data_IF_540379587819
#
_entry.id   IF_540379587819
#
_cell.length_a   1.000
_cell.length_b   1.000
_cell.length_c   1.000
_cell.angle_alpha   90.00
_cell.angle_beta   90.00
_cell.angle_gamma   90.00
#
_symmetry.space_group_name_H-M   'P 1'
#
loop_
_entity.id
_entity.type
_entity.pdbx_description
1 polymer ?
#
# COMPACT_ATOMS: atom_id res chain seq x y z
N UNK A 1 -10.62 62.03 43.27
CA UNK A 1 -10.56 60.40 42.98
C UNK A 1 -10.78 59.57 41.67
N UNK A 2 -9.96 59.90 40.77
CA UNK A 2 -10.31 59.19 39.70
C UNK A 2 -9.96 57.72 39.66
N UNK A 3 -11.11 56.68 39.74
CA UNK A 3 -11.02 55.31 39.79
C UNK A 3 -10.51 54.75 37.79
N UNK A 4 -9.48 54.65 37.95
CA UNK A 4 -8.67 53.99 36.43
C UNK A 4 -9.70 52.38 36.26
N UNK A 5 -10.37 52.02 35.38
CA UNK A 5 -10.58 50.36 35.44
C UNK A 5 -9.63 50.29 34.21
N UNK A 6 -8.76 48.93 34.35
CA UNK A 6 -8.40 48.66 33.33
C UNK A 6 -8.77 47.39 33.27
N UNK A 7 -9.32 47.25 31.96
CA UNK A 7 -9.98 46.15 30.78
C UNK A 7 -8.94 44.92 30.62
N UNK A 8 -8.60 44.23 31.54
CA UNK A 8 -8.00 43.17 30.71
C UNK A 8 -8.41 42.26 29.79
N UNK A 9 -8.12 42.48 28.43
CA UNK A 9 -9.05 41.62 27.75
C UNK A 9 -8.09 40.40 27.16
N UNK A 10 -8.29 39.26 27.93
CA UNK A 10 -7.68 37.84 27.76
C UNK A 10 -8.07 37.43 26.10
N UNK A 11 -7.17 37.29 25.54
CA UNK A 11 -6.97 36.92 24.46
C UNK A 11 -6.81 35.10 24.15
N UNK A 12 -8.43 34.56 24.13
CA UNK A 12 -8.11 32.98 24.45
C UNK A 12 -7.62 32.91 22.60
N UNK A 13 -6.33 32.38 22.90
CA UNK A 13 -5.88 31.15 21.71
C UNK A 13 -5.89 30.21 21.21
N UNK A 14 -7.56 29.96 20.76
CA UNK A 14 -7.85 28.80 20.30
C UNK A 14 -6.63 27.89 19.87
N UNK A 15 -6.76 26.59 20.53
CA UNK A 15 -5.35 25.98 19.72
C UNK A 15 -5.99 25.66 18.44
N UNK A 16 -4.39 26.25 17.42
CA UNK A 16 -4.98 25.61 16.53
C UNK A 16 -4.82 23.76 15.84
N UNK A 17 -5.92 23.42 16.09
CA UNK A 17 -6.43 22.13 15.31
C UNK A 17 -5.09 21.30 14.01
N UNK A 18 -4.50 21.04 14.23
CA UNK A 18 -3.38 20.78 13.50
C UNK A 18 -3.92 20.12 12.51
N UNK A 19 -4.49 19.98 11.30
CA UNK A 19 -5.09 19.54 10.28
C UNK A 19 -4.44 18.48 9.73
N UNK A 20 -4.71 17.28 9.98
CA UNK A 20 -3.92 16.06 9.87
C UNK A 20 -4.21 15.63 7.99
N UNK A 21 -3.03 15.78 7.66
CA UNK A 21 -2.07 15.61 6.58
C UNK A 21 -2.65 14.54 5.98
N UNK A 22 -3.06 14.42 4.82
CA UNK A 22 -4.22 13.41 3.81
C UNK A 22 -2.48 12.77 3.67
N UNK A 23 -2.75 11.63 3.39
CA UNK A 23 -2.36 9.96 2.96
C UNK A 23 -2.47 9.43 2.04
N UNK A 24 -1.95 9.38 0.83
CA UNK A 24 -2.39 8.05 0.11
C UNK A 24 -0.85 7.10 -0.18
N UNK A 25 -1.43 5.92 -0.64
CA UNK A 25 -0.01 5.05 -0.88
C UNK A 25 -0.16 4.65 -2.36
N UNK A 26 0.69 4.61 -3.36
CA UNK A 26 0.51 3.92 -4.44
C UNK A 26 1.68 2.73 -4.72
N UNK A 27 0.77 1.86 -5.18
CA UNK A 27 1.75 0.24 -5.58
C UNK A 27 1.78 0.41 -6.85
N UNK A 28 2.93 0.35 -7.38
CA UNK A 28 3.35 -0.10 -8.83
C UNK A 28 3.35 -1.70 -9.08
N UNK A 29 2.71 -2.23 -9.48
CA UNK A 29 2.44 -3.99 -9.66
C UNK A 29 3.00 -4.52 -11.17
N UNK A 30 3.27 -5.39 -11.44
CA UNK A 30 3.54 -6.67 -12.16
C UNK A 30 5.27 -6.07 -12.40
N UNK A 31 5.91 -5.79 -11.53
CA UNK A 31 7.53 -5.35 -11.64
C UNK A 31 7.87 -7.36 -11.91
N UNK A 32 9.35 -7.06 -12.63
CA UNK A 32 10.31 -8.35 -12.87
C UNK A 32 10.41 -8.82 -14.52
N UNK A 33 9.48 -8.16 -15.19
CA UNK A 33 9.64 -8.62 -16.81
C UNK A 33 10.37 -8.47 -17.38
N UNK A 34 10.49 -6.49 -17.40
CA UNK A 34 11.35 -5.75 -18.02
C UNK A 34 12.14 -5.31 -16.96
N UNK A 35 13.69 -5.20 -17.21
CA UNK A 35 14.67 -4.43 -16.52
C UNK A 35 14.45 -3.12 -16.50
N UNK A 36 14.04 -2.51 -17.77
CA UNK A 36 14.11 -1.44 -18.40
C UNK A 36 13.16 -0.09 -17.57
N UNK A 37 11.75 -0.68 -17.74
CA UNK A 37 10.64 -0.54 -16.99
C UNK A 37 10.93 -0.45 -15.74
N UNK A 38 11.26 -1.43 -14.89
CA UNK A 38 11.51 -1.75 -13.85
C UNK A 38 12.38 -0.89 -12.83
N UNK A 39 13.27 -0.32 -13.31
CA UNK A 39 14.18 0.82 -13.12
C UNK A 39 13.73 1.98 -13.10
N UNK A 40 12.85 2.72 -14.42
CA UNK A 40 11.86 3.65 -14.36
C UNK A 40 11.12 3.91 -13.27
N UNK A 41 10.28 2.88 -13.00
CA UNK A 41 9.54 2.83 -11.89
C UNK A 41 9.86 2.81 -10.46
N UNK A 42 11.37 2.40 -10.42
CA UNK A 42 12.09 2.51 -9.10
C UNK A 42 12.60 4.09 -9.01
N UNK A 43 13.40 4.76 -9.84
CA UNK A 43 13.30 6.03 -9.93
C UNK A 43 12.50 7.10 -9.95
N UNK A 44 11.22 6.52 -9.66
CA UNK A 44 9.76 7.58 -9.43
C UNK A 44 10.27 8.24 -8.34
N UNK A 45 9.63 9.94 -7.89
CA UNK A 45 10.47 10.20 -6.96
C UNK A 45 9.36 9.87 -5.33
N UNK A 46 9.18 9.70 -4.58
CA UNK A 46 8.68 9.98 -3.05
C UNK A 46 8.16 7.83 -2.30
N UNK A 47 7.55 7.91 -1.53
CA UNK A 47 7.43 6.81 -1.01
C UNK A 47 6.46 5.45 -1.36
N UNK A 48 7.22 5.51 -2.88
CA UNK A 48 5.82 4.45 -3.46
C UNK A 48 6.28 2.61 -3.04
N UNK A 49 5.26 1.69 -3.25
CA UNK A 49 5.37 0.93 -3.21
C UNK A 49 5.54 -0.27 -4.16
N UNK A 50 6.08 -1.31 -4.84
CA UNK A 50 6.73 -2.28 -5.43
C UNK A 50 6.37 -3.74 -5.18
N UNK A 51 5.24 -4.17 -6.27
CA UNK A 51 5.00 -5.08 -6.03
C UNK A 51 5.19 -6.28 -7.17
N UNK A 52 6.14 -7.28 -6.79
CA UNK A 52 7.18 -7.82 -7.64
C UNK A 52 6.57 -8.79 -8.37
N UNK A 53 6.63 -9.47 -9.40
CA UNK A 53 6.22 -10.88 -9.68
C UNK A 53 7.10 -11.76 -9.46
N UNK A 54 7.10 -12.92 -9.09
CA UNK A 54 7.75 -14.14 -7.73
C UNK A 54 8.35 -14.54 -10.07
N UNK A 55 10.11 -15.13 -9.44
CA UNK A 55 10.21 -16.13 -10.50
C UNK A 55 10.47 -15.35 -11.87
N UNK A 56 10.36 -13.83 -12.43
CA UNK A 56 10.88 -13.72 -13.40
C UNK A 56 12.47 -13.43 -13.80
N UNK A 57 13.08 -13.26 -14.84
CA UNK A 57 13.97 -12.67 -15.28
C UNK A 57 14.45 -11.63 -13.90
N UNK A 58 13.81 -10.37 -13.61
CA UNK A 58 14.79 -9.59 -13.23
C UNK A 58 13.36 -9.22 -12.18
N UNK A 59 12.74 -10.45 -11.47
CA UNK A 59 12.13 -10.02 -9.76
C UNK A 59 13.39 -9.91 -8.99
N UNK A 60 14.33 -10.43 -8.77
CA UNK A 60 15.30 -10.31 -7.68
C UNK A 60 16.25 -8.65 -7.56
N UNK A 61 16.50 -8.68 -8.90
CA UNK A 61 16.97 -7.12 -9.13
C UNK A 61 16.33 -5.84 -8.90
N UNK A 62 15.02 -6.12 -9.69
CA UNK A 62 14.11 -4.87 -9.50
C UNK A 62 14.23 -4.93 -7.64
N UNK A 63 13.43 -5.92 -7.37
CA UNK A 63 13.33 -6.00 -5.85
C UNK A 63 13.98 -5.63 -4.47
N UNK A 64 15.33 -5.94 -5.27
CA UNK A 64 16.80 -5.57 -4.36
C UNK A 64 17.01 -3.80 -4.56
N UNK A 65 16.88 -2.93 -6.42
CA UNK A 65 16.95 -1.86 -6.34
C UNK A 65 15.87 -0.67 -5.60
N UNK A 66 14.62 -1.46 -5.76
CA UNK A 66 13.72 -0.86 -4.68
C UNK A 66 14.07 -0.80 -3.34
N UNK A 67 14.63 -1.63 -2.40
CA UNK A 67 14.67 -2.39 -1.26
C UNK A 67 15.89 -1.10 -0.83
N UNK A 68 17.03 -0.90 -1.90
CA UNK A 68 18.68 -0.66 -2.03
C UNK A 68 18.13 1.23 -1.86
N UNK A 69 16.80 1.24 -2.31
CA UNK A 69 16.54 3.10 -2.81
C UNK A 69 16.01 3.47 -1.54
N UNK A 70 15.52 2.69 -0.38
CA UNK A 70 14.40 3.15 0.33
C UNK A 70 13.07 2.86 0.78
N UNK A 71 12.48 1.98 -0.68
CA UNK A 71 11.42 1.52 -0.96
C UNK A 71 10.95 0.59 -0.30
N UNK A 72 9.69 0.35 -0.44
CA UNK A 72 8.80 -0.61 0.40
C UNK A 72 8.75 -1.84 -0.79
N UNK A 73 8.72 -3.25 -0.92
CA UNK A 73 8.74 -4.54 -1.71
C UNK A 73 7.86 -5.13 -1.37
N UNK A 74 7.03 -5.71 -1.51
CA UNK A 74 5.62 -6.49 -1.97
C UNK A 74 5.69 -7.79 -3.31
N UNK A 75 5.37 -8.98 -2.72
CA UNK A 75 5.04 -10.13 -3.45
C UNK A 75 3.68 -9.41 -4.27
N UNK A 76 4.23 -9.69 -5.77
CA UNK A 76 3.10 -9.89 -6.53
C UNK A 76 2.81 -11.35 -7.04
N UNK A 77 1.62 -11.65 -6.41
CA UNK A 77 1.68 -13.45 -6.25
C UNK A 77 0.51 -13.77 -7.43
N UNK A 78 0.20 -14.48 -8.20
CA UNK A 78 -0.10 -14.61 -9.43
C UNK A 78 -1.25 -15.96 -8.73
N UNK A 79 -2.58 -15.67 -9.27
CA UNK A 79 -3.29 -15.97 -9.10
C UNK A 79 -4.66 -16.63 -10.02
N UNK A 80 -5.36 -17.81 -9.72
CA UNK A 80 -5.99 -18.02 -11.41
C UNK A 80 -7.35 -16.73 -11.34
N UNK A 81 -7.10 -17.28 -13.15
CA UNK A 81 -8.59 -15.99 -13.02
C UNK A 81 -9.55 -16.80 -13.57
N UNK A 82 -10.76 -15.97 -14.14
CA UNK A 82 -11.90 -16.80 -14.88
C UNK A 82 -11.55 -17.50 -16.05
N UNK A 83 -11.10 -16.51 -17.03
CA UNK A 83 -10.71 -16.23 -18.77
C UNK A 83 -9.59 -17.69 -18.86
N UNK A 84 -9.16 -18.00 -17.59
CA UNK A 84 -8.08 -19.00 -17.92
C UNK A 84 -6.73 -18.48 -18.43
N UNK A 85 -6.39 -17.13 -18.22
CA UNK A 85 -5.47 -16.64 -18.29
C UNK A 85 -4.23 -17.62 -17.96
N UNK A 86 -2.59 -17.25 -19.06
CA UNK A 86 -1.49 -17.80 -18.19
C UNK A 86 -0.76 -16.89 -17.01
N UNK A 87 -0.64 -17.55 -15.85
CA UNK A 87 -0.50 -16.61 -14.38
C UNK A 87 1.17 -16.28 -14.46
N UNK A 88 1.73 -17.21 -15.61
CA UNK A 88 3.09 -16.62 -14.99
C UNK A 88 3.64 -18.01 -14.13
N UNK A 89 4.93 -17.84 -13.32
CA UNK A 89 5.87 -18.38 -12.67
C UNK A 89 5.03 -18.73 -11.40
N UNK A 90 5.04 -19.44 -10.25
CA UNK A 90 4.36 -19.55 -9.00
C UNK A 90 2.77 -19.45 -9.04
N UNK A 91 2.07 -19.01 -10.25
CA UNK A 91 0.80 -19.35 -10.21
C UNK A 91 0.32 -20.12 -9.39
N UNK A 92 -1.11 -19.36 -8.48
CA UNK A 92 -1.83 -20.32 -6.84
C UNK A 92 -3.45 -20.76 -8.12
N UNK A 93 -3.66 -21.79 -8.36
CA UNK A 93 -5.17 -23.21 -8.70
C UNK A 93 -5.77 -23.13 -8.02
N UNK A 94 -6.90 -23.12 -7.61
CA UNK A 94 -8.36 -24.02 -7.48
C UNK A 94 -7.74 -25.67 -7.14
N UNK A 95 -7.11 -26.06 -8.14
CA UNK A 95 -6.98 -27.67 -8.72
C UNK A 95 -5.88 -27.99 -7.84
N UNK A 96 -4.79 -27.06 -7.07
CA UNK A 96 -3.63 -26.93 -6.12
C UNK A 96 -4.26 -28.17 -4.95
N UNK A 97 -3.53 -29.15 -4.50
CA UNK A 97 -3.72 -29.21 -2.79
C UNK A 97 -3.02 -28.80 -2.05
N UNK A 98 -3.64 -28.99 -0.96
CA UNK A 98 -3.30 -27.86 0.40
C UNK A 98 -1.83 -27.98 0.42
N UNK A 99 -0.87 -29.17 0.48
CA UNK A 99 0.16 -29.39 0.58
C UNK A 99 1.00 -28.63 -0.63
N UNK A 100 0.28 -29.07 -2.26
CA UNK A 100 1.13 -27.80 -3.37
C UNK A 100 0.75 -26.34 -3.18
N UNK A 101 -0.47 -25.64 -2.68
CA UNK A 101 -0.76 -24.37 -2.63
C UNK A 101 0.59 -23.98 -1.69
N UNK A 102 0.21 -24.35 -0.06
CA UNK A 102 1.51 -23.84 0.81
C UNK A 102 2.75 -23.62 -0.21
N UNK A 103 3.19 -25.30 -0.80
CA UNK A 103 4.81 -25.00 -1.24
C UNK A 103 4.49 -24.02 -2.24
N UNK A 104 3.79 -23.76 -3.14
CA UNK A 104 3.89 -22.41 -4.21
C UNK A 104 3.29 -20.92 -3.41
N UNK A 105 3.22 -20.77 -2.36
CA UNK A 105 3.22 -19.51 -1.93
C UNK A 105 4.79 -19.10 -1.11
N UNK A 106 5.21 -20.82 -0.13
CA UNK A 106 6.59 -19.88 -0.10
C UNK A 106 7.90 -20.10 -1.06
N UNK A 107 7.40 -20.66 -2.14
CA UNK A 107 8.47 -20.53 -2.88
C UNK A 107 8.33 -19.02 -3.85
N UNK A 108 7.23 -18.45 -3.68
CA UNK A 108 6.93 -17.34 -4.44
C UNK A 108 7.69 -16.47 -3.23
N UNK A 109 7.34 -16.34 -2.27
CA UNK A 109 7.58 -15.63 -1.24
C UNK A 109 9.53 -15.82 -1.09
N UNK A 110 10.15 -16.87 -0.86
CA UNK A 110 11.36 -16.66 -1.23
C UNK A 110 12.25 -16.13 -2.40
N UNK A 111 11.18 -16.08 -3.55
CA UNK A 111 11.76 -15.74 -4.80
C UNK A 111 11.98 -14.16 -5.02
N UNK A 112 11.43 -13.41 -4.19
CA UNK A 112 11.24 -11.78 -4.26
C UNK A 112 11.94 -11.23 -2.88
N UNK A 113 13.12 -10.79 -2.47
CA UNK A 113 13.40 -10.48 -1.89
C UNK A 113 13.18 -9.59 -1.13
N UNK A 114 13.26 -9.29 0.55
CA UNK A 114 12.37 -8.14 1.26
C UNK A 114 10.88 -7.78 1.08
N UNK A 115 10.35 -8.92 1.27
CA UNK A 115 9.06 -8.90 1.20
C UNK A 115 8.28 -8.45 2.51
N UNK A 116 7.69 -7.53 2.50
CA UNK A 116 7.06 -6.49 3.60
C UNK A 116 5.26 -6.98 3.48
N UNK A 117 5.36 -7.30 2.14
CA UNK A 117 3.55 -7.78 1.81
C UNK A 117 3.32 -8.48 0.46
N UNK A 118 2.10 -9.13 0.76
CA UNK A 118 1.20 -10.01 -0.51
C UNK A 118 -0.01 -8.38 -0.89
N UNK A 119 0.33 -8.80 -2.70
CA UNK A 119 -1.03 -8.36 -3.28
C UNK A 119 -1.20 -9.70 -4.31
N UNK A 120 -2.45 -9.56 -4.95
CA UNK A 120 -2.75 -10.37 -6.03
C UNK A 120 -2.48 -10.40 -7.48
N UNK A 121 -1.72 -10.46 -7.92
CA UNK A 121 -1.81 -10.67 -9.45
C UNK A 121 -2.56 -11.17 -10.39
N UNK A 122 -3.89 -10.85 -11.18
CA UNK A 122 -4.80 -11.18 -11.39
C UNK A 122 -5.74 -11.92 -9.80
N UNK A 123 -6.69 -12.92 -10.62
CA UNK A 123 -6.97 -13.56 -9.61
C UNK A 123 -8.45 -13.59 -9.19
N UNK A 124 -9.34 -12.91 -10.41
CA UNK A 124 -10.65 -13.09 -10.34
C UNK A 124 -11.55 -14.02 -10.33
N UNK A 125 -10.79 -15.21 -10.29
CA UNK A 125 -11.42 -16.40 -9.80
C UNK A 125 -11.47 -16.84 -8.54
N UNK A 126 -9.80 -16.86 -7.99
CA UNK A 126 -9.27 -17.47 -6.85
C UNK A 126 -9.23 -17.01 -5.70
N UNK A 127 -9.45 -14.97 -6.13
CA UNK A 127 -9.85 -14.25 -4.37
C UNK A 127 -11.79 -14.33 -4.38
N UNK A 128 -12.39 -15.23 -4.59
CA UNK A 128 -13.66 -15.42 -4.41
C UNK A 128 -13.65 -17.07 -3.92
N UNK A 129 -12.66 -17.70 -3.96
CA UNK A 129 -12.38 -19.19 -3.47
C UNK A 129 -12.28 -18.66 -2.08
N UNK A 130 -13.27 -19.41 -1.31
CA UNK A 130 -13.08 -19.11 0.30
C UNK A 130 -11.92 -20.21 1.03
N UNK A 131 -12.18 -21.29 0.07
CA UNK A 131 -10.83 -22.56 1.01
C UNK A 131 -9.70 -21.83 0.49
N UNK A 132 -9.54 -21.49 -0.95
CA UNK A 132 -8.27 -21.25 -1.14
C UNK A 132 -7.58 -19.58 -0.58
N UNK A 133 -8.48 -18.95 -0.23
CA UNK A 133 -7.81 -17.39 0.33
C UNK A 133 -7.75 -18.29 1.89
N UNK A 134 -8.78 -19.01 2.68
CA UNK A 134 -8.23 -19.34 3.96
C UNK A 134 -6.55 -19.35 4.16
N UNK A 135 -6.73 -20.82 3.07
CA UNK A 135 -5.39 -21.29 2.52
C UNK A 135 -4.17 -20.23 2.90
N UNK A 136 -4.60 -19.49 1.70
CA UNK A 136 -3.47 -17.94 1.70
C UNK A 136 -3.21 -17.35 3.05
N UNK A 137 -4.24 -17.05 3.55
CA UNK A 137 -4.27 -16.17 5.33
C UNK A 137 -3.49 -16.88 6.28
N UNK A 138 -4.00 -18.10 5.70
CA UNK A 138 -3.03 -19.05 7.53
C UNK A 138 -1.78 -19.28 6.82
N UNK A 139 -1.06 -19.49 5.75
CA UNK A 139 -0.03 -19.51 5.26
C UNK A 139 0.61 -18.11 5.53
N UNK A 140 -0.03 -16.82 5.00
CA UNK A 140 1.25 -15.59 5.08
C UNK A 140 0.90 -15.78 6.95
N UNK A 141 -0.23 -16.07 7.96
CA UNK A 141 0.12 -15.22 8.51
C UNK A 141 1.21 -16.21 9.76
N UNK A 142 1.75 -17.36 9.09
CA UNK A 142 3.13 -18.12 9.16
C UNK A 142 4.67 -17.16 9.36
N UNK A 143 4.20 -16.04 8.65
CA UNK A 143 5.70 -14.97 8.30
C UNK A 143 5.33 -14.05 9.66
N UNK A 144 6.22 -13.52 10.26
CA UNK A 144 5.57 -12.36 10.93
C UNK A 144 6.00 -11.31 10.24
N UNK A 145 5.01 -10.12 10.67
CA UNK A 145 4.92 -8.65 9.82
C UNK A 145 4.36 -8.74 8.29
N UNK A 146 4.12 -9.49 7.89
CA UNK A 146 3.37 -9.20 6.43
C UNK A 146 1.97 -8.84 6.65
N UNK A 147 1.45 -8.17 5.65
CA UNK A 147 0.07 -7.82 5.80
C UNK A 147 -0.22 -8.32 4.19
N UNK A 148 -1.45 -7.77 3.54
CA UNK A 148 -2.13 -8.29 2.29
C UNK A 148 -3.25 -7.47 1.94
N UNK A 149 -2.94 -6.99 0.65
CA UNK A 149 -3.63 -6.11 0.05
C UNK A 149 -4.64 -6.52 -1.02
N UNK A 150 -5.81 -6.67 -1.10
CA UNK A 150 -6.60 -6.99 -2.03
C UNK A 150 -6.93 -6.40 -3.24
N UNK A 151 -6.31 -6.70 -4.15
CA UNK A 151 -6.16 -5.51 -5.68
C UNK A 151 -7.23 -5.44 -6.48
N UNK A 152 -8.60 -6.02 -5.57
CA UNK A 152 -9.70 -6.16 -6.19
C UNK A 152 -9.88 -6.08 -8.00
N UNK A 153 -9.44 -7.55 -8.10
CA UNK A 153 -9.66 -7.49 -9.69
C UNK A 153 -11.00 -8.80 -10.09
N UNK A 154 -12.12 -8.56 -9.16
CA UNK A 154 -13.22 -9.07 -9.01
C UNK A 154 -13.96 -8.41 -7.55
N UNK A 155 -15.23 -7.78 -7.94
CA UNK A 155 -15.71 -7.19 -7.04
C UNK A 155 -16.26 -7.77 -5.68
N UNK A 156 -16.70 -9.10 -5.98
CA UNK A 156 -17.03 -10.23 -5.27
C UNK A 156 -15.71 -11.30 -4.73
N UNK A 157 -14.77 -10.62 -4.62
CA UNK A 157 -13.27 -11.06 -3.52
C UNK A 157 -13.73 -11.08 -2.29
N UNK A 158 -13.65 -11.92 -1.94
CA UNK A 158 -13.42 -12.32 -0.24
C UNK A 158 -11.83 -11.98 0.36
N UNK A 159 -11.25 -11.97 -0.07
CA UNK A 159 -9.90 -11.96 0.11
C UNK A 159 -9.58 -10.97 1.40
N UNK A 160 -9.96 -9.40 1.22
CA UNK A 160 -10.05 -8.98 2.52
C UNK A 160 -10.50 -9.39 3.87
N UNK A 161 -11.37 -9.79 3.85
CA UNK A 161 -12.62 -10.06 4.60
C UNK A 161 -11.83 -11.38 5.63
N UNK A 162 -11.22 -12.44 4.28
CA UNK A 162 -10.51 -13.48 5.22
C UNK A 162 -9.21 -13.20 5.68
N UNK A 163 -8.68 -12.35 5.18
CA UNK A 163 -7.33 -11.69 5.84
C UNK A 163 -7.54 -11.09 7.22
N UNK A 164 -8.53 -10.52 7.33
CA UNK A 164 -9.24 -9.93 8.62
C UNK A 164 -10.28 -10.94 9.32
N UNK A 165 -9.84 -12.06 8.80
CA UNK A 165 -11.03 -12.86 9.95
C UNK A 165 -9.25 -13.62 10.55
N UNK A 166 -8.23 -13.91 9.82
CA UNK A 166 -7.21 -14.57 10.10
C UNK A 166 -6.56 -13.70 10.96
N UNK A 167 -6.59 -12.57 11.78
CA UNK A 167 -5.59 -11.63 12.12
C UNK A 167 -4.90 -11.17 11.17
N UNK A 168 -4.79 -11.11 10.04
CA UNK A 168 -3.33 -10.55 9.01
C UNK A 168 -3.88 -9.08 9.05
N UNK A 169 -2.94 -8.65 9.24
CA UNK A 169 -2.96 -6.89 9.00
C UNK A 169 -3.40 -6.51 7.26
N UNK A 170 -4.01 -6.33 6.86
CA UNK A 170 -4.68 -6.07 5.30
C UNK A 170 -5.35 -4.45 4.98
N UNK A 171 -5.42 -4.28 4.03
CA UNK A 171 -5.86 -3.44 3.28
C UNK A 171 -6.34 -3.56 1.86
N UNK A 172 -7.35 -3.00 0.95
CA UNK A 172 -7.57 -2.79 -0.48
C UNK A 172 -7.64 -1.68 -1.18
N UNK A 173 -7.22 -2.13 -2.62
CA UNK A 173 -7.33 -0.76 -3.69
C UNK A 173 -8.49 -0.08 -3.65
N UNK A 174 -8.31 1.00 -3.32
CA UNK A 174 -9.10 1.84 -3.91
C UNK A 174 -9.45 2.29 -4.85
N UNK A 175 -8.10 2.94 -5.86
CA UNK A 175 -8.23 3.06 -7.12
C UNK A 175 -7.54 2.71 -7.45
N UNK A 176 -8.33 1.95 -9.23
CA UNK A 176 -7.12 1.49 -10.34
C UNK A 176 -6.76 2.72 -11.43
N UNK A 177 -5.36 3.16 -11.16
CA UNK A 177 -4.76 4.36 -11.88
C UNK A 177 -4.75 3.81 -13.48
N UNK A 178 -4.77 2.92 -14.57
CA UNK A 178 -4.60 3.11 -15.65
C UNK A 178 -4.72 1.48 -15.59
N UNK A 179 -6.19 1.47 -15.70
CA UNK A 179 -7.33 0.57 -16.58
C UNK A 179 -6.88 0.87 -18.12
N UNK A 180 -6.85 1.48 -18.54
CA UNK A 180 -6.57 2.46 -19.81
C UNK A 180 -5.08 3.42 -19.94
N UNK A 181 -4.30 2.67 -20.54
CA UNK A 181 -3.16 3.28 -20.59
C UNK A 181 -2.63 4.24 -21.79
N UNK A 182 -4.20 5.52 -21.08
CA UNK A 182 -4.00 6.62 -21.94
C UNK A 182 -3.34 7.65 -20.68
N UNK A 183 -1.93 8.94 -21.25
CA UNK A 183 -1.94 9.92 -20.27
C UNK A 183 -3.13 10.01 -19.24
N UNK A 184 -4.28 11.04 -19.83
CA UNK A 184 -5.22 11.60 -19.76
C UNK A 184 -5.99 11.14 -18.43
N UNK A 185 -6.54 9.42 -18.76
CA UNK A 185 -6.84 8.63 -18.01
C UNK A 185 -6.24 8.51 -16.52
N UNK A 186 -5.15 8.05 -16.74
CA UNK A 186 -4.15 8.22 -15.53
C UNK A 186 -4.34 9.29 -14.99
N UNK A 187 -3.94 10.72 -15.49
CA UNK A 187 -4.48 11.62 -14.77
C UNK A 187 -5.50 11.96 -13.80
N UNK A 188 -6.95 11.74 -14.58
CA UNK A 188 -8.11 11.65 -14.20
C UNK A 188 -8.17 10.50 -12.91
N UNK A 189 -7.73 9.12 -12.88
CA UNK A 189 -7.79 8.20 -12.03
C UNK A 189 -6.68 8.63 -10.91
N UNK A 190 -5.77 9.44 -10.87
CA UNK A 190 -4.75 10.12 -9.68
C UNK A 190 -5.74 11.20 -9.25
N UNK A 191 -6.39 12.39 -9.79
CA UNK A 191 -7.52 13.09 -8.96
C UNK A 191 -8.39 12.32 -8.04
N UNK A 192 -8.87 10.87 -8.95
CA UNK A 192 -9.87 10.30 -8.21
C UNK A 192 -9.38 9.74 -6.69
N UNK A 193 -7.85 9.36 -7.23
CA UNK A 193 -7.27 9.21 -5.60
C UNK A 193 -7.08 10.07 -4.82
N UNK A 194 -6.92 11.18 -4.74
CA UNK A 194 -6.44 12.00 -4.37
C UNK A 194 -8.28 12.63 -3.63
N UNK A 195 -8.92 12.86 -4.40
CA UNK A 195 -10.43 12.81 -4.07
C UNK A 195 -11.02 12.25 -3.15
N UNK A 196 -10.66 10.64 -2.84
CA UNK A 196 -10.76 9.92 -1.99
C UNK A 196 -9.88 9.78 -0.84
N UNK A 197 -8.95 10.31 -0.74
CA UNK A 197 -8.26 10.86 0.34
C UNK A 197 -8.61 11.68 1.19
N UNK A 198 -8.96 12.81 0.23
CA UNK A 198 -9.82 14.23 1.38
C UNK A 198 -11.21 13.49 1.55
N UNK A 199 -11.69 12.76 1.32
CA UNK A 199 -12.96 12.20 1.66
C UNK A 199 -13.10 10.90 2.89
N UNK A 200 -11.92 10.42 2.68
CA UNK A 200 -11.96 9.35 3.48
C UNK A 200 -10.81 9.03 4.08
N UNK A 201 -9.59 10.45 4.35
CA UNK A 201 -8.39 10.54 5.31
C UNK A 201 -7.48 9.87 4.77
N UNK A 202 -7.55 8.56 3.83
CA UNK A 202 -6.31 7.90 3.30
C UNK A 202 -6.98 7.40 2.11
N UNK A 203 -6.33 6.94 0.98
CA UNK A 203 -6.73 6.12 -0.23
C UNK A 203 -5.39 5.16 -0.82
N UNK A 204 -5.88 4.33 -1.40
CA UNK A 204 -4.38 3.65 -2.24
C UNK A 204 -4.82 3.02 -3.77
N UNK A 205 -3.73 3.32 -4.14
CA UNK A 205 -3.93 3.36 -6.01
C UNK A 205 -3.34 2.36 -6.27
N UNK A 206 -3.50 1.78 -7.20
CA UNK A 206 -2.51 0.37 -8.21
C UNK A 206 -2.57 1.26 -9.13
N UNK A 207 -1.23 1.10 -9.81
CA UNK A 207 -0.30 1.12 -11.15
C UNK A 207 0.37 0.19 -12.17
N UNK A 208 0.23 0.40 -13.02
CA UNK A 208 1.57 -0.47 -13.76
C UNK A 208 2.57 0.45 -13.96
N UNK A 209 4.04 -0.53 -14.62
CA UNK A 209 4.96 0.19 -15.25
C UNK A 209 5.00 0.31 -16.76
N UNK A 210 3.75 0.78 -17.29
CA UNK A 210 3.01 1.74 -18.40
C UNK A 210 3.67 2.95 -18.66
N UNK A 211 4.24 3.66 -19.43
CA UNK A 211 5.06 4.25 -19.79
C UNK A 211 4.09 5.74 -19.57
N UNK A 212 2.77 5.40 -19.80
CA UNK A 212 1.55 6.42 -19.79
C UNK A 212 1.69 6.62 -18.39
N UNK A 213 1.74 5.98 -17.39
CA UNK A 213 1.64 6.08 -15.73
C UNK A 213 3.04 6.08 -15.12
N UNK A 214 4.04 6.05 -15.76
CA UNK A 214 5.14 6.29 -15.25
C UNK A 214 5.55 8.40 -15.53
N UNK A 215 5.02 8.20 -16.50
CA UNK A 215 5.21 9.50 -17.26
C UNK A 215 4.43 10.72 -16.08
N UNK A 216 2.67 10.30 -16.27
CA UNK A 216 2.06 11.07 -15.36
C UNK A 216 2.57 11.34 -13.59
N UNK A 217 2.58 10.03 -13.45
CA UNK A 217 3.43 10.02 -11.66
C UNK A 217 4.68 10.84 -11.66
N UNK A 218 5.59 10.54 -12.57
CA UNK A 218 7.05 11.67 -12.69
C UNK A 218 6.37 13.00 -12.19
N UNK A 219 5.22 13.35 -13.04
CA UNK A 219 4.84 14.93 -13.25
C UNK A 219 4.11 15.41 -11.45
N UNK A 220 2.81 14.62 -11.20
CA UNK A 220 2.15 14.87 -10.01
C UNK A 220 3.23 14.53 -8.89
N UNK A 221 3.71 13.24 -8.87
CA UNK A 221 4.29 13.18 -7.40
C UNK A 221 5.00 14.20 -6.48
N UNK A 222 5.73 15.08 -7.18
CA UNK A 222 6.57 16.44 -6.58
C UNK A 222 5.53 17.42 -6.17
N UNK A 223 4.24 17.52 -6.81
CA UNK A 223 3.03 18.49 -6.41
C UNK A 223 2.36 18.11 -5.16
N UNK A 224 2.76 16.95 -4.36
CA UNK A 224 1.54 16.27 -3.55
C UNK A 224 1.83 17.35 -2.50
N UNK A 225 3.10 17.40 -1.77
CA UNK A 225 3.14 18.12 -0.90
C UNK A 225 2.82 19.22 -0.44
N UNK A 226 2.88 20.05 -1.67
CA UNK A 226 1.81 21.81 -1.86
C UNK A 226 0.23 21.53 -1.70
N UNK A 227 0.07 20.57 -2.16
CA UNK A 227 -1.56 19.97 -1.79
C UNK A 227 -1.54 19.72 -0.54
N UNK A 228 -0.66 19.60 0.53
CA UNK A 228 -1.50 19.21 1.93
C UNK A 228 -0.96 17.34 1.65
N UNK A 229 -0.83 16.59 0.48
CA UNK A 229 -0.90 15.37 1.04
C UNK A 229 -0.07 14.70 0.78
N UNK A 230 0.52 13.52 2.04
CA UNK A 230 2.00 12.74 2.07
C UNK A 230 1.54 11.60 1.43
N UNK A 231 2.62 11.25 0.75
CA UNK A 231 2.77 9.75 0.26
C UNK A 231 3.36 9.04 0.75
N UNK A 232 3.11 7.86 1.02
CA UNK A 232 3.29 7.25 1.91
C UNK A 232 3.49 5.37 1.87
N UNK A 233 4.48 4.67 1.85
CA UNK A 233 4.19 3.24 1.92
C UNK A 233 3.53 2.66 2.07
N UNK A 234 2.49 1.77 1.79
CA UNK A 234 1.25 1.33 2.16
C UNK A 234 0.95 0.39 2.84
N UNK A 235 2.19 -0.27 3.73
CA UNK A 235 2.39 -0.72 5.07
C UNK A 235 1.92 0.50 6.24
N UNK A 236 2.16 1.71 6.01
CA UNK A 236 1.52 2.48 6.75
C UNK A 236 0.13 2.56 7.28
N UNK A 237 -0.57 2.95 5.53
CA UNK A 237 -1.91 2.36 5.51
C UNK A 237 -2.68 1.46 6.14
N UNK A 238 -1.59 0.72 5.94
CA UNK A 238 -2.42 -1.03 6.53
C UNK A 238 -2.70 -0.73 8.15
N UNK A 239 -1.59 -0.37 8.78
CA UNK A 239 -1.70 -0.27 9.71
C UNK A 239 -2.16 0.70 10.53
N UNK A 240 -2.53 1.62 9.93
CA UNK A 240 -3.62 2.81 10.18
C UNK A 240 -4.86 2.21 9.83
N UNK A 241 -5.29 1.68 9.44
CA UNK A 241 -6.74 0.75 9.10
C UNK A 241 -7.16 -0.49 9.76
N UNK A 242 -6.01 -1.29 10.27
CA UNK A 242 -6.25 -1.65 11.16
C UNK A 242 -6.35 -1.34 12.97
N UNK A 243 -5.58 -0.14 13.15
CA UNK A 243 -5.73 0.29 14.49
C UNK A 243 -5.74 2.34 14.23
N UNK A 244 -7.14 2.69 13.74
CA UNK A 244 -6.96 3.94 13.85
C UNK A 244 -6.59 4.68 14.84
N UNK A 245 -6.37 4.41 16.65
CA UNK A 245 -6.28 5.12 17.47
C UNK A 245 -4.33 5.40 17.76
N UNK A 246 -3.98 4.71 17.04
CA UNK A 246 -2.36 4.30 16.96
C UNK A 246 -1.79 6.06 15.98
N UNK A 247 -2.90 6.36 15.28
CA UNK A 247 -2.08 7.90 14.52
C UNK A 247 -2.23 9.06 15.20
N UNK A 248 -3.48 8.96 16.67
CA UNK A 248 -3.55 9.82 17.72
C UNK A 248 -2.14 9.41 18.56
N UNK A 249 -1.55 8.92 19.12
CA UNK A 249 -0.35 8.93 20.20
C UNK A 249 1.02 8.92 19.63
N UNK A 250 1.05 9.31 18.36
CA UNK A 250 2.40 9.83 17.68
C UNK A 250 2.25 11.55 17.48
N UNK A 251 0.97 12.29 17.75
CA UNK A 251 0.82 13.58 17.49
C UNK A 251 1.10 14.31 18.79
N UNK A 252 0.85 13.29 19.96
CA UNK A 252 1.54 13.91 21.17
C UNK A 252 3.06 14.74 21.71
N UNK A 253 2.80 15.48 21.95
CA UNK A 253 4.40 16.50 22.35
C UNK A 253 4.95 15.72 23.33
N UNK A 254 6.15 15.40 22.93
CA UNK A 254 6.68 14.97 23.99
C UNK A 254 7.03 15.33 25.67
N UNK A 255 6.10 14.49 26.40
CA UNK A 255 5.96 14.99 27.63
C UNK A 255 7.80 14.90 28.07
N UNK A 256 7.88 16.01 28.53
CA UNK A 256 9.51 16.30 29.18
C UNK A 256 9.85 15.97 30.37
N UNK A 257 9.98 14.64 31.12
CA UNK A 257 10.57 13.84 32.57
C UNK A 257 11.24 15.19 32.88
N UNK A 258 10.97 16.08 33.40
CA UNK A 258 11.54 16.93 34.73
C UNK A 258 12.32 15.78 35.20
N UNK A 259 13.74 15.42 35.26
CA UNK A 259 14.74 15.15 36.22
C UNK A 259 14.50 16.12 37.30
N UNK A 260 13.78 15.66 38.31
CA UNK A 260 14.03 15.94 39.92
C UNK A 260 15.60 15.49 40.45
N UNK A 261 16.60 16.16 40.43
CA UNK A 261 17.66 15.68 41.38
C UNK A 261 17.61 16.29 42.82
N UNK A 262 17.21 15.69 43.78
CA UNK A 262 17.19 16.05 44.77
C UNK A 262 18.20 14.80 45.52
N UNK A 263 19.31 15.60 45.97
CA UNK A 263 20.29 14.93 47.30
C UNK A 263 20.29 13.60 47.61
#
# INVERSE_FOLDING_TARGET
>A
MLRLIVLLCSMLVLPATAQQALKIAIIIDDLGNSLHLGREAVELPGALTYSVLPKLPYSREIARRAYDSGKEVMLHLPMQTHDGRFLGPGGLHRALSRKEFARAVRASLAAVPHVSGVNNHMGSLLTRDKASMRWLMQDLGCFHDLYFVDSRTDVRTVARELAREAGLANAQRDVFLDNQQDPDYVRSQFRRLIAKAQAEGTAIGIGHPYPATLAVLAEELPRLADQGIQLVPVSQLVEKRRNPNLWHASSSPLQTVAKNSKR
#
